data_IF_236009198097
#
_entry.id   IF_236009198097
#
_cell.length_a   1.000
_cell.length_b   1.000
_cell.length_c   1.000
_cell.angle_alpha   90.00
_cell.angle_beta   90.00
_cell.angle_gamma   90.00
#
_symmetry.space_group_name_H-M   'P 1'
#
loop_
_entity.id
_entity.type
_entity.pdbx_description
1 polymer ?
#
# COMPACT_ATOMS: atom_id res chain seq x y z
N UNK A 1 -1.03 -12.72 -11.17
CA UNK A 1 0.05 -13.01 -10.32
C UNK A 1 -0.62 -12.71 -8.97
N UNK A 2 -0.18 -12.70 -7.73
CA UNK A 2 -0.33 -12.14 -6.40
C UNK A 2 -0.66 -10.80 -6.51
N UNK A 3 0.66 -9.89 -6.73
CA UNK A 3 0.48 -8.71 -7.08
C UNK A 3 -0.43 -7.89 -7.96
N UNK A 4 -0.31 -8.03 -8.72
CA UNK A 4 -1.46 -7.44 -9.53
C UNK A 4 -2.87 -7.64 -8.84
N UNK A 5 -3.30 -8.85 -7.79
CA UNK A 5 -4.81 -8.76 -7.01
C UNK A 5 -4.27 -7.51 -6.15
N UNK A 6 -2.70 -7.37 -5.49
CA UNK A 6 -2.62 -7.04 -4.34
C UNK A 6 -2.84 -5.35 -5.19
N UNK A 7 -2.34 -5.40 -6.58
CA UNK A 7 -3.00 -3.48 -6.43
C UNK A 7 -4.60 -3.57 -6.80
N UNK A 8 -5.16 -4.72 -7.56
CA UNK A 8 -6.55 -4.51 -7.81
C UNK A 8 -7.70 -3.73 -6.40
N UNK A 9 -6.89 -4.35 -5.44
CA UNK A 9 -7.53 -4.64 -4.27
C UNK A 9 -7.34 -3.04 -3.33
N UNK A 10 -6.11 -2.43 -3.59
CA UNK A 10 -5.36 -0.90 -3.40
C UNK A 10 -6.51 0.26 -4.13
N UNK A 11 -6.72 -0.60 -5.20
CA UNK A 11 -7.98 0.55 -6.60
C UNK A 11 -9.11 0.38 -5.71
N UNK A 12 -9.85 -0.92 -5.59
CA UNK A 12 -10.97 -1.05 -4.78
C UNK A 12 -10.83 0.06 -3.95
N UNK A 13 -9.81 -0.23 -2.92
CA UNK A 13 -9.72 0.79 -1.19
C UNK A 13 -9.51 2.12 -1.31
N UNK A 14 -8.91 2.67 -2.58
CA UNK A 14 -9.33 4.10 -3.27
C UNK A 14 -10.04 4.51 -3.64
N UNK A 15 -11.16 3.75 -4.15
CA UNK A 15 -12.38 4.02 -5.03
C UNK A 15 -13.38 4.32 -3.53
N UNK A 16 -13.32 3.98 -2.97
CA UNK A 16 -14.27 3.90 -1.31
C UNK A 16 -14.35 5.24 -0.79
N UNK A 17 -15.85 6.05 -1.00
CA UNK A 17 -15.83 7.08 -0.23
C UNK A 17 -15.66 7.41 1.10
N UNK A 18 -15.44 5.98 2.13
CA UNK A 18 -15.08 6.18 3.24
C UNK A 18 -13.31 6.88 3.02
N UNK A 19 -12.87 6.77 2.48
CA UNK A 19 -11.33 6.64 1.97
C UNK A 19 -11.09 7.93 1.70
N UNK A 20 -11.82 8.82 1.21
CA UNK A 20 -11.78 10.20 0.06
C UNK A 20 -11.46 11.40 1.16
N UNK A 21 -11.72 11.17 3.02
CA UNK A 21 -11.31 11.94 4.14
C UNK A 21 -10.20 11.98 5.22
N UNK A 22 -9.68 13.21 4.81
CA UNK A 22 -8.30 13.05 6.27
C UNK A 22 -6.85 12.47 5.91
N UNK A 23 -6.88 12.51 4.59
CA UNK A 23 -5.50 12.29 4.08
C UNK A 23 -5.46 11.09 3.74
N UNK A 24 -6.05 9.72 4.13
CA UNK A 24 -6.05 8.74 3.47
C UNK A 24 -6.11 8.52 1.99
N UNK A 25 -6.68 9.39 1.27
CA UNK A 25 -6.57 8.74 -0.21
C UNK A 25 -5.54 9.36 -1.18
N UNK A 26 -4.97 10.30 -0.68
CA UNK A 26 -3.21 10.62 -0.50
C UNK A 26 -2.13 9.36 -0.28
N UNK A 27 -2.61 9.21 0.75
CA UNK A 27 -1.53 7.90 0.87
C UNK A 27 -1.93 6.70 0.54
N UNK A 28 -3.06 6.37 0.02
CA UNK A 28 -3.44 4.94 -0.42
C UNK A 28 -3.07 5.40 -2.27
N UNK A 29 -3.49 6.22 -2.95
CA UNK A 29 -2.80 6.86 -4.19
C UNK A 29 -1.20 6.34 -4.07
N UNK A 30 -0.22 7.34 -3.42
CA UNK A 30 1.17 7.02 -3.32
C UNK A 30 1.48 5.52 -2.91
N UNK A 31 0.92 4.75 -2.08
CA UNK A 31 1.15 3.56 -1.37
C UNK A 31 1.20 2.53 -3.43
N UNK A 32 -0.18 2.76 -3.80
CA UNK A 32 -0.14 2.31 -5.38
C UNK A 32 1.26 2.54 -6.06
N UNK A 33 1.35 3.96 -5.98
CA UNK A 33 2.75 4.28 -7.34
C UNK A 33 3.66 4.00 -6.85
N UNK A 34 4.32 3.85 -5.47
CA UNK A 34 5.47 3.25 -4.92
C UNK A 34 5.56 1.63 -5.19
N UNK A 35 4.37 0.87 -5.38
CA UNK A 35 4.44 -0.36 -5.37
C UNK A 35 4.53 -0.74 -6.77
N UNK A 36 3.48 0.00 -7.90
CA UNK A 36 4.24 -0.37 -9.08
C UNK A 36 5.55 0.47 -9.28
N UNK A 37 6.12 1.42 -8.67
CA UNK A 37 7.45 1.70 -8.88
C UNK A 37 8.57 0.64 -8.36
N UNK A 38 8.27 -0.11 -7.50
CA UNK A 38 9.32 -0.93 -6.97
C UNK A 38 9.08 -2.39 -8.00
N UNK A 39 8.13 -2.46 -8.25
CA UNK A 39 7.92 -3.96 -9.34
C UNK A 39 8.22 -3.64 -10.81
N UNK A 40 7.84 -2.82 -11.08
CA UNK A 40 7.89 -2.63 -12.69
C UNK A 40 8.35 -1.50 -13.14
N UNK A 41 9.33 -0.38 -12.34
CA UNK A 41 9.35 1.06 -12.83
C UNK A 41 10.96 0.40 -12.34
N UNK A 42 11.54 2.00 -11.95
CA UNK A 42 13.04 1.89 -12.03
C UNK A 42 13.95 1.82 -10.13
N UNK A 43 12.68 2.11 -9.79
CA UNK A 43 12.54 1.84 -8.56
C UNK A 43 13.11 3.60 -7.81
N UNK A 44 12.54 4.27 -8.48
CA UNK A 44 12.99 5.52 -7.95
C UNK A 44 12.54 6.21 -6.42
N UNK A 45 11.89 5.41 -5.99
CA UNK A 45 11.61 5.60 -4.62
C UNK A 45 12.43 4.98 -3.25
N UNK A 46 13.53 4.13 -4.54
CA UNK A 46 14.80 3.72 -3.46
C UNK A 46 13.90 2.39 -2.22
N UNK A 47 12.75 1.81 -2.80
CA UNK A 47 12.12 0.75 -2.15
C UNK A 47 12.62 -0.02 -1.97
N UNK A 48 12.99 -1.31 -0.67
CA UNK A 48 13.53 -2.54 -0.28
C UNK A 48 12.23 -3.19 -0.01
N UNK A 49 12.51 -4.67 0.50
CA UNK A 49 11.55 -5.60 1.01
C UNK A 49 11.67 -5.33 2.79
N UNK A 50 12.92 -4.35 3.18
CA UNK A 50 12.78 -4.58 5.01
C UNK A 50 11.98 -3.01 4.95
N UNK A 51 12.02 -1.92 3.63
CA UNK A 51 11.17 -1.09 3.61
C UNK A 51 10.07 -1.08 3.46
N UNK A 52 9.00 -2.45 3.27
CA UNK A 52 8.17 -2.51 3.13
C UNK A 52 7.32 -3.39 4.07
N UNK A 53 8.63 -3.90 4.33
CA UNK A 53 8.25 -4.99 5.81
C UNK A 53 7.64 -4.27 6.96
N UNK A 54 8.78 -2.77 7.03
CA UNK A 54 8.75 -2.00 8.36
C UNK A 54 7.19 -1.02 8.23
N UNK A 55 6.83 -0.63 6.57
CA UNK A 55 5.81 0.14 6.50
C UNK A 55 4.34 -0.72 7.16
N UNK A 56 4.29 -2.10 6.57
CA UNK A 56 3.27 -2.61 6.52
C UNK A 56 3.06 -3.58 8.36
N UNK A 57 4.54 -3.19 8.71
CA UNK A 57 4.62 -4.05 10.30
C UNK A 57 3.47 -3.25 11.35
N UNK A 58 3.13 -1.71 11.40
CA UNK A 58 2.44 -1.01 12.08
C UNK A 58 1.10 -1.81 12.00
N UNK A 59 0.56 -2.20 10.79
CA UNK A 59 -0.78 -2.88 10.50
C UNK A 59 -0.62 -4.29 11.08
N UNK A 60 0.00 -4.97 10.85
CA UNK A 60 0.39 -6.54 11.27
C UNK A 60 0.43 -6.68 12.51
N UNK A 61 0.65 -5.47 13.28
CA UNK A 61 0.83 -6.05 14.83
C UNK A 61 -0.49 -5.12 15.01
N UNK A 62 -1.16 -4.56 14.61
CA UNK A 62 -2.45 -3.79 15.10
C UNK A 62 -3.33 -4.90 14.95
N UNK A 63 -3.59 -6.00 13.74
CA UNK A 63 -4.18 -6.62 13.27
C UNK A 63 -4.50 -7.88 14.38
N UNK A 64 -2.48 -8.23 14.91
CA UNK A 64 -2.21 -9.42 15.98
C UNK A 64 -3.03 -8.94 17.40
N UNK A 65 -3.04 -7.41 17.83
CA UNK A 65 -3.85 -7.15 19.07
C UNK A 65 -5.30 -7.26 18.93
N UNK A 66 -5.97 -7.29 18.02
CA UNK A 66 -7.28 -7.40 17.97
C UNK A 66 -7.71 -8.90 18.12
N UNK A 67 -6.58 -9.40 17.71
CA UNK A 67 -7.45 -11.00 17.99
C UNK A 67 -7.09 -11.57 19.70
#
# INVERSE_FOLDING_TARGET
GAFFRALELVDFTISDSRNKKGGRLKELCRLREVLADYFFGNNQYNSSEDSWHKYFFAFTWAVRRKT
#
